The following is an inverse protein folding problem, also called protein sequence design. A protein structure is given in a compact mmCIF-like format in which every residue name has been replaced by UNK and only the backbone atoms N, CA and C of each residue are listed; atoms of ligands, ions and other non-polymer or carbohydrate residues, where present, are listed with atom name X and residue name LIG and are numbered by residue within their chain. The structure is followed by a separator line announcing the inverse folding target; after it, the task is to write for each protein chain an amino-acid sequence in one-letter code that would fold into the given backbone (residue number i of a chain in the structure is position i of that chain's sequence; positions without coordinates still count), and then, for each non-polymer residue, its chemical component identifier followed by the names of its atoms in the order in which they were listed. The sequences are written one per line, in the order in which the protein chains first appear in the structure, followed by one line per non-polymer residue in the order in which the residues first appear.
data_IF_089263231768
#
_entry.id   IF_089263231768
#
_cell.length_a   1.000
_cell.length_b   1.000
_cell.length_c   1.000
_cell.angle_alpha   90.00
_cell.angle_beta   90.00
_cell.angle_gamma   90.00
#
_symmetry.space_group_name_H-M   'P 1'
#
loop_
_entity.id
_entity.type
_entity.pdbx_description
1 polymer ?
#
# COMPACT_ATOMS: atom_id res chain seq x y z
N UNK A 1 -21.11 13.19 9.82
CA UNK A 1 -20.62 12.31 9.70
C UNK A 1 -19.66 12.36 10.11
N UNK A 2 -19.34 11.17 11.76
CA UNK A 2 -18.06 11.25 12.29
C UNK A 2 -16.98 10.23 11.79
N UNK A 3 -15.76 10.75 12.43
CA UNK A 3 -14.40 10.01 11.76
C UNK A 3 -14.66 8.47 12.05
N UNK A 4 -15.14 7.87 13.11
CA UNK A 4 -15.50 7.11 13.74
C UNK A 4 -15.73 5.52 12.67
N UNK A 5 -16.25 6.02 11.47
CA UNK A 5 -16.77 5.55 10.37
C UNK A 5 -15.39 5.52 9.35
N UNK A 6 -14.52 6.15 9.06
CA UNK A 6 -13.45 5.82 8.07
C UNK A 6 -12.32 5.80 8.24
N UNK A 7 -11.49 5.51 9.17
CA UNK A 7 -10.54 4.52 10.06
C UNK A 7 -10.81 3.68 10.67
N UNK A 8 -10.97 2.30 10.55
CA UNK A 8 -10.83 1.64 11.42
C UNK A 8 -9.47 1.24 12.57
N UNK A 9 -9.06 2.23 12.42
CA UNK A 9 -7.96 2.29 13.41
C UNK A 9 -8.50 2.90 14.67
N UNK A 10 -9.00 2.10 15.98
CA UNK A 10 -9.37 2.61 16.76
C UNK A 10 -8.77 3.89 17.64
N UNK A 11 -8.94 5.30 17.49
CA UNK A 11 -7.97 6.24 17.72
C UNK A 11 -7.55 6.11 19.37
N UNK A 12 -5.85 6.06 19.57
CA UNK A 12 -5.29 5.45 20.22
C UNK A 12 -5.54 6.33 21.56
N UNK A 13 -5.15 6.39 22.82
CA UNK A 13 -5.43 7.21 23.65
C UNK A 13 -4.26 7.65 24.73
N UNK A 14 -4.03 8.82 24.56
CA UNK A 14 -2.71 9.29 25.49
C UNK A 14 -1.93 10.08 24.52
N UNK A 15 -0.61 9.90 24.56
CA UNK A 15 0.42 10.94 23.97
C UNK A 15 0.62 10.23 22.34
N UNK A 16 0.55 8.85 22.31
CA UNK A 16 0.80 8.05 21.36
C UNK A 16 -0.40 8.32 20.35
N UNK A 17 -1.40 8.99 20.96
CA UNK A 17 -3.13 8.71 19.91
C UNK A 17 -2.46 9.37 18.23
N UNK A 18 -3.34 8.70 17.77
CA UNK A 18 -2.85 9.39 16.15
C UNK A 18 -3.99 10.46 15.97
N UNK A 19 -5.18 10.84 17.17
CA UNK A 19 -5.81 11.94 16.80
C UNK A 19 -4.80 12.93 17.00
N UNK A 20 -3.58 12.87 18.22
CA UNK A 20 -2.82 14.43 18.18
C UNK A 20 -1.12 14.10 18.24
N UNK A 21 -1.07 13.07 17.33
CA UNK A 21 0.35 12.74 16.80
C UNK A 21 0.44 12.36 15.77
N UNK A 22 -0.49 12.97 14.79
CA UNK A 22 -0.38 12.48 13.20
C UNK A 22 1.02 13.56 12.27
N UNK A 23 1.47 12.89 11.08
CA UNK A 23 3.15 13.86 10.34
C UNK A 23 2.24 15.34 10.09
N UNK A 24 0.81 15.32 9.82
CA UNK A 24 0.48 16.49 9.51
C UNK A 24 0.45 17.39 10.82
N UNK A 25 -0.27 16.99 11.85
CA UNK A 25 0.02 17.80 13.43
C UNK A 25 1.84 17.70 13.61
N UNK A 26 2.40 17.23 13.49
CA UNK A 26 4.17 17.68 13.97
C UNK A 26 4.61 18.44 12.58
N UNK A 27 4.28 18.44 11.11
CA UNK A 27 4.50 19.08 10.48
C UNK A 27 4.27 20.44 10.51
N UNK A 28 3.24 20.90 11.23
CA UNK A 28 2.64 22.02 11.07
C UNK A 28 3.63 22.91 12.53
N UNK A 29 4.07 22.27 13.63
CA UNK A 29 5.01 22.95 14.51
C UNK A 29 6.35 23.07 13.56
N UNK A 30 6.58 22.28 12.97
CA UNK A 30 8.13 22.54 12.23
C UNK A 30 8.28 23.29 11.30
N UNK A 31 7.24 23.59 10.43
CA UNK A 31 7.54 24.40 9.33
C UNK A 31 6.61 25.60 9.55
N UNK A 32 7.93 26.52 8.67
CA UNK A 32 7.85 27.93 8.75
C UNK A 32 6.58 28.24 8.24
N UNK A 33 5.40 29.69 8.68
CA UNK A 33 4.90 29.97 7.44
C UNK A 33 4.53 30.39 6.18
N UNK A 34 3.79 29.83 5.24
CA UNK A 34 4.06 29.78 3.93
C UNK A 34 4.89 28.46 3.23
N UNK A 35 5.53 27.97 4.35
CA UNK A 35 6.06 26.80 4.24
C UNK A 35 5.59 25.93 3.55
N UNK A 36 6.11 25.00 2.67
CA UNK A 36 5.72 24.00 1.77
C UNK A 36 5.63 22.54 2.08
N UNK A 37 5.08 21.50 1.78
CA UNK A 37 4.68 20.35 2.05
C UNK A 37 4.74 19.47 0.81
N UNK A 38 5.05 17.95 0.28
CA UNK A 38 4.63 17.55 -0.93
C UNK A 38 4.61 15.83 0.38
N UNK A 39 3.41 15.22 -0.05
CA UNK A 39 3.31 13.94 1.09
C UNK A 39 2.84 13.21 -0.14
N UNK A 40 3.39 12.56 -0.29
CA UNK A 40 3.22 11.03 -1.18
C UNK A 40 2.98 9.48 -0.65
N UNK A 41 1.77 8.94 -0.51
CA UNK A 41 1.23 7.80 0.18
C UNK A 41 0.72 6.81 -0.73
N UNK A 42 0.81 5.74 -0.08
CA UNK A 42 0.58 4.22 -0.88
C UNK A 42 -0.94 4.94 -0.66
N UNK A 43 -2.30 4.68 -1.22
CA UNK A 43 -3.71 4.78 -1.66
C UNK A 43 -4.73 3.80 -1.96
N UNK A 44 -5.93 4.52 -2.34
CA UNK A 44 -6.60 3.80 -2.94
C UNK A 44 -7.82 4.93 -3.70
N UNK A 45 -8.21 4.56 -5.03
CA UNK A 45 -9.31 5.19 -5.55
C UNK A 45 -10.59 5.47 -4.89
N UNK A 46 -11.10 4.36 -5.09
CA UNK A 46 -12.53 4.00 -4.15
C UNK A 46 -12.51 4.65 -2.97
N UNK A 47 -13.94 4.89 -2.51
CA UNK A 47 -13.98 5.00 -1.17
C UNK A 47 -14.69 4.25 -0.39
N UNK A 48 -14.58 2.99 -0.55
CA UNK A 48 -14.90 1.73 -0.18
C UNK A 48 -13.47 1.25 0.60
N UNK A 49 -13.09 1.08 1.81
CA UNK A 49 -11.86 0.83 2.21
C UNK A 49 -11.97 -1.18 1.90
N UNK A 50 -13.03 -1.59 1.71
CA UNK A 50 -12.59 -3.23 1.64
C UNK A 50 -12.84 -3.46 0.06
N UNK A 51 -12.60 -2.23 -0.93
CA UNK A 51 -11.79 -2.13 -2.18
C UNK A 51 -10.97 -2.96 -2.50
N UNK A 52 -10.25 -3.95 -3.07
CA UNK A 52 -9.20 -4.83 -3.38
C UNK A 52 -8.03 -4.63 -4.42
N UNK A 53 -7.98 -3.12 -4.14
CA UNK A 53 -7.07 -2.53 -5.09
C UNK A 53 -5.83 -1.93 -5.23
N UNK A 54 -5.08 -1.27 -5.81
CA UNK A 54 -3.87 -0.99 -4.90
C UNK A 54 -3.07 -2.09 -4.70
N UNK A 55 -1.79 -1.56 -3.85
CA UNK A 55 -0.99 -2.59 -2.46
C UNK A 55 -2.21 -3.70 -1.94
N UNK A 56 -3.27 -3.49 -1.88
CA UNK A 56 -4.00 -4.45 -1.19
C UNK A 56 -4.57 -5.59 -1.84
N UNK A 57 -4.27 -5.45 -2.89
CA UNK A 57 -4.25 -6.58 -4.25
C UNK A 57 -3.33 -7.60 -3.29
N UNK A 58 -2.02 -6.89 -3.51
CA UNK A 58 -0.50 -7.73 -3.25
C UNK A 58 -0.76 -8.27 -2.18
N UNK A 59 -1.37 -7.68 -1.17
CA UNK A 59 -1.87 -8.67 0.41
C UNK A 59 -2.35 -9.53 0.41
N UNK A 60 -3.46 -9.46 -0.38
CA UNK A 60 -4.41 -10.81 -0.44
C UNK A 60 -3.86 -12.04 -1.42
N UNK A 61 -3.31 -11.78 -2.45
CA UNK A 61 -2.75 -12.86 -3.13
C UNK A 61 -1.04 -13.35 -2.11
N UNK A 62 -0.86 -12.72 -1.51
CA UNK A 62 0.78 -13.06 -0.19
C UNK A 62 -0.79 -13.90 1.19
N UNK A 63 -1.95 -13.29 1.12
CA UNK A 63 -2.23 -14.25 2.65
C UNK A 63 -2.71 -15.35 1.57
N UNK A 64 -3.13 -15.33 0.58
CA UNK A 64 -3.38 -16.43 -0.46
C UNK A 64 -2.45 -17.82 -0.33
N UNK A 65 -1.55 -17.38 -0.26
CA UNK A 65 0.22 -18.36 0.14
C UNK A 65 -0.06 -18.87 1.35
N UNK A 66 -0.48 -18.04 1.56
CA UNK A 66 -0.37 -18.45 3.54
C UNK A 66 -1.55 -19.36 3.58
N UNK A 67 -2.40 -18.81 3.23
CA UNK A 67 -3.78 -19.81 3.65
C UNK A 67 -3.31 -21.51 2.78
N UNK A 68 -3.07 -21.00 1.73
CA UNK A 68 -3.06 -22.53 1.35
C UNK A 68 -2.12 -23.71 2.64
N UNK A 69 -1.03 -22.84 3.10
CA UNK A 69 -0.63 -23.53 4.26
C UNK A 69 -1.42 -23.60 5.55
N UNK A 70 -2.39 -22.86 5.72
CA UNK A 70 -3.28 -23.27 6.69
C UNK A 70 -4.19 -24.92 5.97
N UNK A 71 -4.53 -24.94 5.05
CA UNK A 71 -5.45 -25.69 4.51
C UNK A 71 -4.49 -26.88 4.61
N UNK A 72 -3.48 -26.93 4.32
CA UNK A 72 -2.32 -27.96 4.35
C UNK A 72 -1.97 -28.42 5.81
N UNK A 73 -2.23 -27.67 6.83
CA UNK A 73 -1.96 -28.32 8.06
C UNK A 73 -0.69 -27.30 9.00
N UNK A 74 -0.04 -26.78 7.98
CA UNK A 74 1.41 -26.45 8.50
C UNK A 74 1.52 -25.01 9.55
N UNK A 75 0.30 -24.33 9.23
CA UNK A 75 0.25 -23.33 10.29
C UNK A 75 -1.51 -23.40 10.69
N UNK A 76 -1.44 -22.98 11.97
CA UNK A 76 -3.27 -22.61 12.95
C UNK A 76 -3.83 -22.11 12.19
N UNK A 77 -5.23 -21.98 11.53
CA UNK A 77 -6.30 -20.89 11.73
C UNK A 77 -6.16 -20.08 12.37
N UNK A 78 -5.80 -19.53 13.46
CA UNK A 78 -5.59 -18.65 14.52
C UNK A 78 -4.46 -17.96 14.15
N UNK A 79 -3.33 -18.38 13.52
CA UNK A 79 -2.39 -17.78 13.02
C UNK A 79 -2.54 -16.77 12.35
N UNK A 80 -3.49 -17.39 10.74
CA UNK A 80 -3.79 -16.22 10.16
C UNK A 80 -4.89 -15.46 10.30
N UNK A 81 -5.33 -15.66 11.55
CA UNK A 81 -6.68 -14.33 11.66
C UNK A 81 -6.13 -13.50 12.12
N UNK A 82 -5.22 -13.79 13.62
CA UNK A 82 -4.56 -12.94 14.39
C UNK A 82 -4.00 -11.75 13.83
N UNK A 83 -3.15 -12.48 12.66
CA UNK A 83 -2.22 -11.11 11.95
C UNK A 83 -3.26 -10.22 11.44
N UNK A 84 -2.40 -9.09 10.98
CA UNK A 84 -2.74 -7.68 10.40
C UNK A 84 -1.48 -7.08 9.88
N UNK A 85 -1.76 -6.14 8.74
CA UNK A 85 -0.70 -5.57 8.07
C UNK A 85 -1.25 -4.30 8.70
N UNK A 86 -0.22 -3.41 9.39
CA UNK A 86 -0.31 -2.57 9.90
C UNK A 86 -0.27 -0.78 8.79
N UNK A 87 -0.92 -1.40 7.41
CA UNK A 87 -1.26 -0.60 6.74
C UNK A 87 -2.25 -0.14 6.39
N UNK A 88 -3.23 1.09 6.38
CA UNK A 88 -3.76 1.78 5.98
C UNK A 88 -3.90 2.33 4.93
N UNK A 89 -4.53 1.94 3.94
CA UNK A 89 -4.61 2.52 2.34
C UNK A 89 -5.76 4.01 2.26
N UNK A 90 -5.71 4.93 2.12
CA UNK A 90 -6.91 6.26 2.70
C UNK A 90 -6.97 6.61 0.91
N UNK A 91 -8.04 6.87 1.45
CA UNK A 91 -8.98 7.61 -0.23
C UNK A 91 -8.42 9.01 0.18
N UNK A 92 -8.45 9.45 -0.84
CA UNK A 92 -8.25 10.78 -1.16
C UNK A 92 -8.97 11.91 -0.66
N UNK A 93 -10.53 11.59 -0.26
CA UNK A 93 -11.41 12.41 0.36
C UNK A 93 -11.27 12.15 2.36
N UNK A 94 -10.48 10.87 2.20
CA UNK A 94 -10.01 10.57 4.15
C UNK A 94 -9.31 11.80 4.08
N UNK A 95 -7.98 11.31 3.24
CA UNK A 95 -6.83 12.66 3.53
C UNK A 95 -6.68 13.81 3.19
N UNK A 96 -7.84 14.29 2.81
CA UNK A 96 -8.56 15.61 2.90
C UNK A 96 -9.39 16.21 4.16
N UNK A 97 -10.06 15.41 4.79
CA UNK A 97 -10.94 14.88 5.62
C UNK A 97 -9.24 15.33 6.84
N UNK A 98 -8.66 14.68 6.65
CA UNK A 98 -7.78 14.62 8.15
C UNK A 98 -6.83 15.90 8.17
N UNK A 99 -6.50 16.92 6.71
CA UNK A 99 -5.82 17.87 6.67
C UNK A 99 -6.56 18.87 6.87
N UNK A 100 -7.75 19.05 6.69
CA UNK A 100 -8.86 19.90 7.29
C UNK A 100 -9.51 20.02 8.55
N UNK A 101 -9.16 18.81 9.16
CA UNK A 101 -9.89 18.70 10.25
C UNK A 101 -8.47 19.47 11.53
N UNK A 102 -7.33 19.37 11.14
CA UNK A 102 -5.65 19.29 11.68
C UNK A 102 -6.00 21.23 11.67
N UNK A 103 -6.03 21.58 10.00
CA UNK A 103 -6.58 22.76 10.20
C UNK A 103 -5.31 23.82 10.08
N UNK A 104 -3.94 23.31 9.50
CA UNK A 104 -2.67 23.85 9.99
C UNK A 104 -2.39 24.60 8.79
N UNK A 105 -2.42 23.35 7.10
CA UNK A 105 -2.19 23.53 6.17
C UNK A 105 -3.26 24.02 4.97
N UNK A 106 -3.08 24.68 3.82
CA UNK A 106 -4.06 25.23 2.89
C UNK A 106 -3.58 23.63 1.78
N UNK A 107 -4.82 23.14 1.14
CA UNK A 107 -4.07 22.16 0.47
C UNK A 107 -4.44 22.63 -1.05
N UNK A 108 -3.19 23.00 -1.94
CA UNK A 108 -3.12 23.62 -3.27
C UNK A 108 -3.54 22.36 -4.33
N UNK A 109 -3.06 21.60 -4.08
CA UNK A 109 -3.34 20.14 -4.98
C UNK A 109 -2.83 18.60 -4.20
N UNK A 110 -4.09 18.32 -4.79
CA UNK A 110 -4.28 16.52 -4.24
C UNK A 110 -4.31 15.89 -5.48
N UNK A 111 -3.92 14.62 -5.91
CA UNK A 111 -3.67 13.86 -6.84
C UNK A 111 -3.75 12.47 -6.78
N UNK A 112 -4.30 11.43 -7.40
CA UNK A 112 -3.80 10.03 -7.32
C UNK A 112 -3.42 10.16 -8.75
N UNK A 113 -1.99 9.48 -8.38
CA UNK A 113 -1.27 8.51 -9.60
C UNK A 113 -1.47 7.12 -9.22
N UNK A 114 -1.58 6.46 -10.16
CA UNK A 114 -1.23 4.85 -10.65
C UNK A 114 -0.50 4.58 -11.53
N UNK A 115 0.26 3.09 -11.14
CA UNK A 115 1.03 2.57 -12.23
C UNK A 115 1.01 1.01 -12.03
N UNK A 116 1.35 0.68 -13.10
CA UNK A 116 0.76 -0.42 -13.41
C UNK A 116 2.07 -1.51 -12.55
N UNK A 117 1.31 -2.35 -11.77
CA UNK A 117 2.04 -3.21 -10.74
C UNK A 117 3.20 -4.00 -11.34
N UNK A 118 2.39 -4.46 -12.35
CA UNK A 118 3.58 -5.90 -13.34
C UNK A 118 4.05 -5.11 -14.85
N UNK A 119 4.11 -3.57 -15.29
CA UNK A 119 4.94 -3.04 -16.18
C UNK A 119 5.56 -2.65 -15.68
N UNK A 120 6.93 -2.98 -15.25
CA UNK A 120 8.12 -2.97 -14.70
C UNK A 120 8.96 -2.20 -16.01
N UNK A 121 8.50 -0.75 -16.57
CA UNK A 121 9.29 0.23 -16.63
C UNK A 121 8.82 1.39 -17.62
N UNK A 122 8.65 2.71 -16.95
CA UNK A 122 8.57 3.78 -17.91
C UNK A 122 9.55 4.74 -16.71
N UNK A 123 10.12 4.23 -15.94
CA UNK A 123 11.84 4.97 -15.41
C UNK A 123 13.04 4.17 -15.72
N UNK A 124 13.46 4.68 -17.18
CA UNK A 124 14.93 3.80 -17.95
C UNK A 124 14.37 2.58 -18.88
N UNK A 125 13.94 3.00 -20.23
CA UNK A 125 14.92 2.33 -21.11
C UNK A 125 13.67 3.05 -22.29
N UNK A 126 13.94 4.31 -22.79
CA UNK A 126 12.63 5.09 -23.96
C UNK A 126 13.51 5.12 -25.14
N UNK A 127 14.13 4.08 -25.18
CA UNK A 127 14.89 4.01 -26.56
C UNK A 127 14.89 2.68 -26.94
N UNK A 128 14.36 1.77 -26.55
CA UNK A 128 14.10 0.12 -26.92
C UNK A 128 13.07 -0.19 -27.21
N UNK A 129 11.73 0.27 -27.66
CA UNK A 129 10.81 -1.23 -28.11
C UNK A 129 9.74 -0.35 -28.74
N UNK A 130 9.98 0.27 -29.78
CA UNK A 130 8.49 0.24 -30.65
C UNK A 130 8.96 -0.99 -31.43
N UNK A 131 7.66 -1.72 -31.03
CA UNK A 131 7.03 -3.37 -31.82
C UNK A 131 6.19 -4.04 -30.73
N UNK A 132 5.12 -4.24 -31.14
CA UNK A 132 4.75 -5.64 -30.89
C UNK A 132 4.21 -7.05 -30.14
N UNK A 133 3.94 -7.05 -29.22
CA UNK A 133 3.72 -8.63 -28.50
C UNK A 133 5.20 -8.72 -27.89
N UNK A 134 4.99 -9.08 -27.00
CA UNK A 134 6.47 -8.76 -25.96
C UNK A 134 6.08 -10.45 -25.46
N UNK A 135 7.31 -11.38 -25.38
CA UNK A 135 6.75 -12.95 -24.62
C UNK A 135 7.02 -13.07 -23.08
N UNK A 136 6.45 -14.00 -23.14
CA UNK A 136 6.76 -14.66 -21.23
C UNK A 136 7.44 -14.18 -20.71
N UNK A 137 9.09 -14.09 -20.99
CA UNK A 137 10.00 -14.02 -19.90
C UNK A 137 10.15 -12.95 -19.34
N UNK A 138 9.61 -11.48 -19.57
CA UNK A 138 9.97 -10.41 -19.60
C UNK A 138 8.29 -10.18 -18.29
N UNK A 139 7.31 -10.73 -18.39
CA UNK A 139 6.03 -10.35 -17.10
C UNK A 139 6.58 -11.71 -16.14
N UNK A 140 7.21 -12.51 -16.08
CA UNK A 140 8.03 -13.26 -15.27
C UNK A 140 8.99 -12.35 -14.15
N UNK A 141 9.93 -11.67 -15.30
CA UNK A 141 10.62 -10.72 -14.55
C UNK A 141 10.26 -9.63 -13.25
N UNK A 142 9.20 -9.12 -14.54
CA UNK A 142 8.31 -8.36 -13.13
C UNK A 142 7.78 -8.92 -12.34
N UNK A 143 7.11 -10.28 -12.05
CA UNK A 143 6.29 -10.46 -11.23
C UNK A 143 7.56 -11.10 -10.05
N UNK A 144 8.61 -11.41 -10.27
CA UNK A 144 9.83 -11.43 -9.21
C UNK A 144 10.81 -10.32 -8.11
N UNK A 145 10.85 -9.24 -9.43
CA UNK A 145 11.00 -8.30 -8.77
C UNK A 145 9.52 -7.30 -7.35
N UNK A 146 8.74 -7.28 -8.04
CA UNK A 146 7.59 -7.08 -7.38
C UNK A 146 7.66 -8.10 -6.48
N UNK A 147 7.63 -9.13 -6.19
CA UNK A 147 7.92 -10.32 -5.00
C UNK A 147 8.72 -9.60 -4.18
N UNK A 148 10.15 -9.45 -4.48
CA UNK A 148 11.26 -8.94 -3.44
C UNK A 148 11.16 -7.56 -2.84
N UNK A 149 10.46 -6.96 -3.76
CA UNK A 149 9.85 -5.42 -3.07
C UNK A 149 9.18 -5.46 -1.80
N UNK A 150 7.94 -6.51 -2.54
CA UNK A 150 6.99 -6.60 -1.25
C UNK A 150 7.66 -7.67 0.15
N UNK A 151 8.41 -8.68 -0.37
CA UNK A 151 9.42 -9.02 0.71
C UNK A 151 10.47 -8.39 1.82
N UNK A 152 11.14 -7.32 0.78
CA UNK A 152 11.61 -6.26 1.49
C UNK A 152 11.01 -5.16 2.55
N UNK A 153 9.90 -4.95 2.27
CA UNK A 153 8.79 -4.40 3.42
C UNK A 153 7.94 -5.48 4.12
N UNK A 154 7.62 -6.44 3.78
CA UNK A 154 6.83 -7.42 4.81
C UNK A 154 7.35 -8.53 5.53
N UNK A 155 9.06 -8.98 5.42
CA UNK A 155 9.17 -9.90 5.66
C UNK A 155 9.48 -9.98 7.60
N UNK A 156 10.04 -8.37 7.85
CA UNK A 156 10.15 -8.36 9.45
C UNK A 156 9.11 -8.21 10.30
N UNK A 157 7.79 -7.80 9.75
CA UNK A 157 6.52 -8.00 10.58
C UNK A 157 6.12 -9.59 10.12
N UNK A 158 6.27 -10.09 9.29
CA UNK A 158 5.70 -11.40 8.73
C UNK A 158 6.70 -12.53 9.71
N UNK A 159 7.77 -12.54 9.75
CA UNK A 159 8.63 -13.52 10.25
C UNK A 159 8.50 -13.34 11.85
N UNK A 160 8.36 -12.56 12.41
CA UNK A 160 8.00 -12.20 13.78
C UNK A 160 6.67 -13.07 14.45
N UNK A 161 5.72 -13.51 12.98
CA UNK A 161 4.34 -13.95 13.43
C UNK A 161 4.65 -15.29 12.88
N UNK A 162 5.06 -15.39 11.94
CA UNK A 162 4.69 -16.82 11.47
C UNK A 162 6.09 -17.66 11.68
N UNK A 163 7.26 -16.70 11.80
CA UNK A 163 9.00 -17.56 11.49
C UNK A 163 8.84 -17.53 10.41
N UNK A 164 10.17 -17.41 10.05
CA UNK A 164 10.99 -17.54 8.62
C UNK A 164 10.68 -18.62 8.05
N UNK A 165 10.84 -19.77 8.27
CA UNK A 165 10.17 -20.72 7.27
C UNK A 165 8.96 -20.67 6.22
N UNK A 166 8.06 -20.65 7.10
CA UNK A 166 6.45 -19.95 6.68
C UNK A 166 6.56 -18.83 5.35
N UNK A 167 7.47 -17.73 6.43
CA UNK A 167 7.94 -16.68 5.10
C UNK A 167 8.33 -16.79 3.91
N UNK A 168 9.73 -17.93 4.33
CA UNK A 168 9.97 -18.26 3.15
C UNK A 168 9.27 -18.85 2.06
N UNK A 169 8.34 -19.53 2.65
CA UNK A 169 7.84 -20.66 1.57
C UNK A 169 6.83 -19.79 1.03
N UNK A 170 5.84 -18.51 1.44
CA UNK A 170 5.14 -18.07 1.18
C UNK A 170 5.59 -17.09 0.23
N UNK A 171 6.99 -16.73 0.29
CA UNK A 171 7.61 -16.08 -0.69
C UNK A 171 8.23 -16.51 -2.20
N UNK A 172 8.21 -18.16 -1.81
CA UNK A 172 8.40 -18.48 -2.97
C UNK A 172 7.43 -18.69 -3.69
N UNK A 173 5.97 -18.91 -3.59
CA UNK A 173 4.50 -18.94 -3.83
C UNK A 173 4.12 -17.76 -4.59
N UNK A 174 4.56 -16.89 -3.95
CA UNK A 174 4.20 -15.40 -4.35
C UNK A 174 4.57 -14.91 -6.35
N UNK A 175 5.38 -15.21 -6.23
CA UNK A 175 5.86 -14.38 -7.71
C UNK A 175 4.56 -15.32 -8.80
N UNK A 176 4.36 -16.69 -8.31
CA UNK A 176 3.67 -17.23 -9.41
C UNK A 176 2.08 -16.90 -9.38
N UNK A 177 1.72 -16.41 -7.99
CA UNK A 177 0.26 -16.27 -7.62
C UNK A 177 0.41 -14.80 -8.25
N UNK A 178 0.93 -13.93 -8.68
CA UNK A 178 1.27 -12.74 -9.82
C UNK A 178 1.44 -12.73 -10.53
N UNK A 179 2.23 -13.66 -11.37
CA UNK A 179 1.69 -14.18 -12.77
C UNK A 179 0.26 -14.44 -13.30
N UNK A 180 0.02 -15.64 -12.19
CA UNK A 180 -1.39 -16.36 -12.74
C UNK A 180 -2.19 -15.04 -12.55
N UNK A 181 -2.16 -13.99 -11.99
CA UNK A 181 -3.44 -12.63 -11.27
C UNK A 181 -3.47 -12.16 -12.46
N UNK A 182 -1.88 -11.94 -13.33
CA UNK A 182 -1.97 -10.67 -14.32
C UNK A 182 -2.50 -11.26 -16.03
N UNK A 183 -2.62 -12.66 -15.92
CA UNK A 183 -3.29 -13.26 -16.97
C UNK A 183 -4.85 -13.10 -17.24
N UNK A 184 -5.56 -12.19 -16.04
CA UNK A 184 -6.73 -11.89 -16.47
C UNK A 184 -6.80 -10.51 -17.54
N UNK A 185 -8.15 -9.95 -17.76
CA UNK A 185 -8.46 -8.90 -18.48
C UNK A 185 -8.33 -7.60 -17.54
N UNK A 186 -8.20 -7.17 -16.28
CA UNK A 186 -7.39 -5.90 -15.50
C UNK A 186 -6.38 -6.35 -14.63
N UNK A 187 -5.50 -5.21 -15.27
CA UNK A 187 -4.12 -5.23 -14.45
C UNK A 187 -4.57 -4.92 -13.50
N UNK A 188 -3.38 -5.35 -12.12
CA UNK A 188 -3.37 -4.50 -11.07
C UNK A 188 -2.62 -3.17 -10.62
N UNK A 189 -2.86 -2.20 -10.28
CA UNK A 189 -2.55 -0.91 -10.51
C UNK A 189 -2.15 -0.87 -9.41
N UNK A 190 -1.04 -0.17 -8.91
CA UNK A 190 -0.52 0.93 -7.48
C UNK A 190 -1.13 2.07 -7.73
N UNK A 191 -1.75 2.68 -6.68
CA UNK A 191 -2.79 3.92 -6.67
C UNK A 191 -1.83 4.74 -5.18
N UNK A 192 -1.40 5.61 -5.63
CA UNK A 192 -0.81 6.94 -4.77
C UNK A 192 -1.37 8.02 -4.40
N UNK A 193 -1.86 8.26 -3.49
CA UNK A 193 -2.45 9.72 -3.40
C UNK A 193 -1.27 11.14 -3.01
N UNK A 194 -0.85 11.91 -3.45
CA UNK A 194 0.17 13.02 -3.63
C UNK A 194 -0.68 14.65 -3.35
N UNK A 195 -0.35 14.92 -1.88
CA UNK A 195 -1.16 16.31 -1.64
C UNK A 195 0.27 17.03 -1.39
N UNK A 196 -0.05 18.66 -2.11
CA UNK A 196 0.83 19.43 -1.87
C UNK A 196 0.33 20.66 -0.60
N UNK A 197 1.04 20.61 0.25
CA UNK A 197 0.45 21.78 0.67
C UNK A 197 1.35 23.22 1.39
N UNK A 198 0.47 24.17 2.02
CA UNK A 198 1.35 25.14 2.59
C UNK A 198 1.03 25.75 3.54
N UNK A 199 1.77 26.08 4.87
CA UNK A 199 1.34 25.90 6.14
C UNK A 199 0.80 27.47 5.78
N UNK A 200 -0.19 27.51 6.81
CA UNK A 200 -1.01 29.10 7.20
C UNK A 200 -0.09 29.57 7.89
N UNK A 201 0.08 30.89 7.65
CA UNK A 201 0.20 32.17 8.98
C UNK A 201 -1.20 31.78 9.80
#
# INVERSE_FOLDING_TARGET
MGLDQVLHMKEGTGETSYANNSIVQCRAEELVEGGCMVLTLPGRRSQDPTNKESIGYLYDLLLTAINDMVLKGVIEAEQLDTFNIPNYLPSPSELKQVVLKEGSFIINRMEVCSVSIVHGNACHLDELSSSSSLPEPLFAVDALEVAKGSRAALEPLMVNHFGQAIVDEAFRLFPKLLLDSVSGEEKPEFASVTLYLTRKA
#
